data_IF_585926747465
#
_entry.id   IF_585926747465
#
_cell.length_a   1.000
_cell.length_b   1.000
_cell.length_c   1.000
_cell.angle_alpha   90.00
_cell.angle_beta   90.00
_cell.angle_gamma   90.00
#
_symmetry.space_group_name_H-M   'P 1'
#
loop_
_entity.id
_entity.type
_entity.pdbx_description
1 polymer ?
#
# COMPACT_ATOMS: atom_id res chain seq x y z
N UNK A 1 -14.79 -8.79 11.14
CA UNK A 1 -16.08 -9.39 12.03
C UNK A 1 -15.64 -10.42 12.77
N UNK A 2 -15.29 -11.69 11.89
CA UNK A 2 -14.75 -12.62 13.37
C UNK A 2 -14.27 -12.31 14.36
N UNK A 3 -12.91 -11.80 13.92
CA UNK A 3 -11.78 -11.35 14.65
C UNK A 3 -12.43 -10.16 16.25
N UNK A 4 -12.80 -9.39 15.34
CA UNK A 4 -13.56 -8.70 16.19
C UNK A 4 -14.86 -8.46 16.97
N UNK A 5 -15.07 -10.18 17.15
CA UNK A 5 -16.33 -10.63 17.48
C UNK A 5 -17.58 -9.76 17.28
N UNK A 6 -17.90 -9.11 16.33
CA UNK A 6 -18.77 -8.53 15.43
C UNK A 6 -18.51 -7.04 15.88
N UNK A 7 -17.67 -6.58 16.74
CA UNK A 7 -17.26 -5.03 16.83
C UNK A 7 -16.54 -4.41 15.66
N UNK A 8 -16.48 -5.24 14.84
CA UNK A 8 -15.79 -4.15 13.17
C UNK A 8 -16.40 -4.93 12.16
N UNK A 9 -16.72 -3.97 11.16
CA UNK A 9 -17.56 -4.14 10.19
C UNK A 9 -16.76 -3.65 8.90
N UNK A 10 -15.96 -3.95 8.31
CA UNK A 10 -15.31 -3.33 6.95
C UNK A 10 -16.51 -3.69 5.50
N UNK A 11 -17.09 -2.24 5.27
CA UNK A 11 -17.47 -1.75 4.49
C UNK A 11 -16.99 -1.72 2.79
N UNK A 12 -16.78 -2.70 1.85
CA UNK A 12 -15.53 -2.58 0.37
C UNK A 12 -17.13 -1.65 -0.51
N UNK A 13 -15.92 -0.40 -1.18
CA UNK A 13 -16.57 0.45 -2.39
C UNK A 13 -15.29 0.48 -2.98
N UNK A 14 -16.04 -1.66 -4.43
CA UNK A 14 -15.42 -1.45 -5.49
C UNK A 14 -15.47 0.06 -6.59
N UNK A 15 -14.49 -0.56 -7.98
CA UNK A 15 -14.91 0.31 -8.91
C UNK A 15 -14.73 2.22 -8.92
N UNK A 16 -13.61 2.22 -8.06
CA UNK A 16 -13.55 3.38 -7.84
C UNK A 16 -14.30 4.49 -7.56
N UNK A 17 -15.79 4.03 -6.37
CA UNK A 17 -16.71 4.60 -6.04
C UNK A 17 -16.42 5.68 -4.94
N UNK A 18 -15.17 6.09 -4.44
CA UNK A 18 -15.15 6.86 -3.34
C UNK A 18 -13.37 7.27 -4.15
N UNK A 19 -13.68 7.64 -5.56
CA UNK A 19 -12.51 8.05 -6.26
C UNK A 19 -11.63 7.51 -6.47
N UNK A 20 -10.60 8.00 -7.05
CA UNK A 20 -8.70 7.13 -7.79
C UNK A 20 -8.00 7.10 -6.88
N UNK A 21 -7.30 6.46 -7.15
CA UNK A 21 -6.77 6.21 -6.17
C UNK A 21 -5.63 7.17 -4.83
N UNK A 22 -5.36 8.31 -6.02
CA UNK A 22 -4.68 9.38 -4.80
C UNK A 22 -6.03 10.20 -4.26
N UNK A 23 -7.12 10.61 -4.69
CA UNK A 23 -8.07 10.71 -4.15
C UNK A 23 -8.61 9.93 -2.64
N UNK A 24 -8.55 8.74 -2.47
CA UNK A 24 -8.59 7.76 -1.76
C UNK A 24 -7.23 7.78 -0.59
N UNK A 25 -6.33 8.33 -0.86
CA UNK A 25 -5.50 8.79 -0.27
C UNK A 25 -5.45 9.63 0.67
N UNK A 26 -6.01 11.34 -0.10
CA UNK A 26 -6.29 12.56 0.46
C UNK A 26 -7.46 11.85 1.54
N UNK A 27 -8.66 10.83 1.47
CA UNK A 27 -9.47 10.95 2.25
C UNK A 27 -8.97 9.74 3.06
N UNK A 28 -8.36 9.22 3.04
CA UNK A 28 -7.45 8.37 4.27
C UNK A 28 -6.49 9.26 5.21
N UNK A 29 -6.12 10.16 4.40
CA UNK A 29 -5.00 11.62 5.50
C UNK A 29 -5.91 11.90 6.34
N UNK A 30 -6.94 12.63 5.90
CA UNK A 30 -7.81 13.48 6.66
C UNK A 30 -9.19 12.58 7.70
N UNK A 31 -9.13 11.33 7.46
CA UNK A 31 -9.76 10.53 8.53
C UNK A 31 -11.26 10.43 7.72
N UNK A 32 -11.53 10.55 6.37
CA UNK A 32 -12.99 10.67 6.17
C UNK A 32 -13.14 9.06 5.35
N UNK A 33 -11.95 8.25 5.05
CA UNK A 33 -11.92 6.79 4.84
C UNK A 33 -10.65 5.70 5.49
N UNK A 34 -11.35 5.06 6.21
CA UNK A 34 -10.17 4.33 7.57
C UNK A 34 -9.57 3.32 6.31
N UNK A 35 -9.23 2.98 5.12
CA UNK A 35 -9.11 1.74 4.61
C UNK A 35 -8.48 2.16 3.34
N UNK A 36 -7.65 2.50 2.07
CA UNK A 36 -7.77 2.35 0.91
C UNK A 36 -6.56 1.09 0.60
N UNK A 37 -6.77 1.19 -0.69
CA UNK A 37 -5.38 -0.01 -1.55
C UNK A 37 -4.74 0.90 -2.30
N UNK A 38 -3.74 1.19 -2.36
CA UNK A 38 -3.07 2.19 -3.66
C UNK A 38 -1.58 1.11 -3.88
N UNK A 39 -1.19 1.83 -5.24
CA UNK A 39 0.05 0.86 -5.86
C UNK A 39 1.81 2.03 -5.02
N UNK A 40 2.22 0.87 -5.72
CA UNK A 40 3.91 2.18 -5.00
C UNK A 40 4.22 3.28 -5.64
N UNK A 41 3.78 3.37 -7.14
CA UNK A 41 3.71 4.41 -7.45
C UNK A 41 2.53 5.47 -7.07
N UNK A 42 1.61 5.26 -6.23
CA UNK A 42 0.48 6.17 -6.02
C UNK A 42 0.88 7.09 -4.53
N UNK A 43 1.82 6.22 -3.84
CA UNK A 43 2.77 6.26 -2.80
C UNK A 43 3.92 7.07 -3.12
N UNK A 44 4.29 6.78 -4.06
CA UNK A 44 5.29 7.61 -4.51
C UNK A 44 4.94 9.53 -4.22
N UNK A 45 3.92 9.32 -4.91
CA UNK A 45 3.72 11.24 -4.69
C UNK A 45 3.60 11.88 -3.36
N UNK A 46 3.09 10.79 -2.55
CA UNK A 46 3.29 11.28 -0.60
C UNK A 46 4.39 11.03 -0.11
N UNK A 47 5.51 9.83 -0.49
CA UNK A 47 7.03 9.87 -0.13
C UNK A 47 7.95 9.41 -1.30
N UNK A 48 8.53 9.90 -1.72
CA UNK A 48 9.77 9.22 -2.62
C UNK A 48 10.70 7.94 -2.50
N UNK A 49 10.39 7.28 -0.85
CA UNK A 49 11.24 6.78 -0.72
C UNK A 49 10.57 5.48 -1.29
N UNK A 50 9.36 5.29 -2.04
CA UNK A 50 8.50 4.18 -2.57
C UNK A 50 8.38 4.25 -3.87
N UNK A 51 9.56 5.25 -4.66
CA UNK A 51 9.97 5.07 -5.92
C UNK A 51 11.49 4.43 -6.08
N UNK A 52 11.88 3.77 -5.20
CA UNK A 52 12.56 2.51 -5.24
C UNK A 52 11.89 1.20 -5.97
N UNK A 53 10.80 1.23 -5.57
CA UNK A 53 10.33 -0.36 -6.16
C UNK A 53 9.91 -0.35 -7.89
N UNK A 54 10.09 1.10 -8.01
CA UNK A 54 10.07 1.59 -9.84
C UNK A 54 10.92 1.77 -10.68
N UNK A 55 11.91 1.06 -9.58
CA UNK A 55 13.42 0.94 -10.68
C UNK A 55 13.14 -0.76 -11.45
N UNK A 56 14.11 -0.35 -12.45
CA UNK A 56 14.19 -1.47 -13.44
C UNK A 56 14.81 -2.58 -13.04
N UNK A 57 14.43 -3.90 -13.14
CA UNK A 57 15.83 -4.92 -12.62
C UNK A 57 16.09 -4.99 -11.23
N UNK A 58 15.51 -4.35 -10.54
CA UNK A 58 15.91 -3.91 -8.78
C UNK A 58 15.80 -5.57 -8.56
N UNK A 59 14.47 -6.85 -8.70
CA UNK A 59 14.85 -7.86 -8.31
C UNK A 59 15.51 -8.48 -9.39
N UNK A 60 15.92 -9.53 -8.82
CA UNK A 60 16.97 -10.65 -9.57
C UNK A 60 15.85 -11.67 -10.11
N UNK A 61 14.62 -12.26 -8.71
CA UNK A 61 13.95 -13.31 -9.25
C UNK A 61 12.66 -12.67 -7.95
N UNK A 62 11.69 -14.10 -7.97
CA UNK A 62 10.34 -13.70 -7.69
C UNK A 62 10.82 -14.31 -5.74
N UNK A 63 11.74 -14.84 -5.91
CA UNK A 63 12.59 -15.07 -3.83
C UNK A 63 12.54 -13.98 -3.35
N UNK A 64 13.74 -13.33 -4.00
CA UNK A 64 14.39 -12.08 -3.92
C UNK A 64 13.28 -11.02 -3.66
N UNK A 65 12.53 -10.80 -4.51
CA UNK A 65 11.03 -9.73 -4.42
C UNK A 65 10.51 -10.19 -3.06
N UNK A 66 10.27 -11.57 -2.91
CA UNK A 66 9.53 -11.56 -1.60
C UNK A 66 10.31 -11.47 -0.37
N UNK A 67 11.47 -11.71 -0.47
CA UNK A 67 12.62 -11.71 0.56
C UNK A 67 12.81 -10.27 1.13
N UNK A 68 12.67 -9.23 0.15
CA UNK A 68 12.95 -7.62 0.66
C UNK A 68 11.51 -6.99 0.75
N UNK A 69 10.63 -7.05 -0.27
CA UNK A 69 9.21 -6.75 0.02
C UNK A 69 8.01 -7.35 1.50
N UNK A 70 8.46 -8.36 1.85
CA UNK A 70 8.02 -8.95 3.12
C UNK A 70 8.80 -9.43 4.26
N UNK A 71 10.09 -8.95 4.09
CA UNK A 71 11.17 -8.73 4.87
C UNK A 71 11.10 -6.92 5.83
N UNK A 72 12.45 -7.42 6.61
CA UNK A 72 12.43 -6.25 7.46
C UNK A 72 12.56 -4.84 6.96
N UNK A 73 13.47 -5.00 5.23
CA UNK A 73 13.37 -3.43 4.49
C UNK A 73 11.99 -3.10 4.23
N UNK A 74 11.30 -4.10 3.58
CA UNK A 74 9.84 -3.85 3.43
C UNK A 74 9.04 -3.38 4.08
N UNK A 75 9.20 -3.42 5.51
CA UNK A 75 8.65 -3.16 6.59
C UNK A 75 9.38 -1.68 7.18
N UNK A 76 10.60 -1.82 7.12
CA UNK A 76 11.08 -0.11 7.71
C UNK A 76 10.57 0.73 6.52
N UNK A 77 10.50 0.35 5.27
CA UNK A 77 10.03 1.09 4.07
C UNK A 77 8.26 1.56 4.32
N UNK A 78 7.52 0.54 5.15
CA UNK A 78 6.46 1.03 4.80
C UNK A 78 5.88 1.58 6.46
N UNK A 79 6.99 1.20 7.38
CA UNK A 79 6.68 1.85 8.49
C UNK A 79 7.41 3.33 8.43
N UNK A 80 7.91 3.97 7.48
CA UNK A 80 8.70 5.20 7.05
C UNK A 80 7.80 6.37 7.12
N UNK A 81 6.25 5.93 6.83
CA UNK A 81 5.67 7.34 6.41
C UNK A 81 3.94 7.48 7.25
N UNK A 82 4.62 6.41 8.03
CA UNK A 82 3.41 6.50 9.52
C UNK A 82 2.75 7.72 10.33
N UNK A 83 4.16 8.27 10.50
CA UNK A 83 4.25 10.13 10.50
C UNK A 83 3.53 10.80 9.43
N UNK A 84 3.56 10.38 8.34
CA UNK A 84 2.30 11.22 7.43
C UNK A 84 1.05 10.66 7.41
N UNK A 85 0.86 10.19 8.15
CA UNK A 85 -0.59 9.17 8.45
C UNK A 85 -1.08 7.72 7.62
N UNK A 86 0.00 7.60 6.94
CA UNK A 86 0.27 6.11 6.10
C UNK A 86 0.44 4.97 6.99
N UNK A 87 -0.61 4.16 8.01
CA UNK A 87 -0.31 2.97 8.25
C UNK A 87 -0.39 1.98 7.18
N UNK A 88 0.76 1.60 7.17
CA UNK A 88 0.93 0.40 5.94
C UNK A 88 0.45 -0.94 6.75
N UNK A 89 -0.53 -1.64 6.64
CA UNK A 89 -1.14 -2.95 7.05
C UNK A 89 -0.54 -4.08 6.63
N UNK A 90 -0.17 -4.29 5.05
CA UNK A 90 0.30 -5.53 4.30
C UNK A 90 0.93 -4.75 3.20
N UNK A 91 1.08 -5.40 2.14
CA UNK A 91 1.92 -5.29 0.94
C UNK A 91 1.31 -6.05 0.19
N UNK A 92 0.95 -6.03 -1.05
CA UNK A 92 0.42 -6.82 -2.58
C UNK A 92 0.64 -6.84 -3.37
N UNK A 93 0.76 -8.02 -4.27
CA UNK A 93 1.39 -8.28 -5.40
C UNK A 93 0.81 -7.98 -6.47
N UNK A 94 0.99 -7.30 -7.28
CA UNK A 94 -0.40 -7.00 -8.88
C UNK A 94 -0.03 -7.87 -9.88
N UNK A 95 0.54 -8.82 -9.56
CA UNK A 95 1.27 -9.33 -10.75
C UNK A 95 2.59 -8.88 -11.35
N UNK A 96 3.11 -8.82 -13.02
CA UNK A 96 4.42 -8.46 -13.54
C UNK A 96 3.77 -7.90 -14.58
N UNK A 97 4.01 -6.65 -15.08
CA UNK A 97 3.58 -5.77 -16.24
C UNK A 97 4.74 -6.41 -17.20
N UNK A 98 3.79 -6.28 -18.64
CA UNK A 98 4.30 -7.20 -19.81
C UNK A 98 4.04 -6.00 -20.83
N UNK A 99 5.07 -6.00 -22.15
CA UNK A 99 4.93 -5.09 -23.13
C UNK A 99 4.34 -6.29 -24.07
#
# INVERSE_FOLDING_TARGET
KQLSKGNMVIRIYPSSQMGNARETMELLQNGALDMTKGSTSDLESFDNIYAIYNLPFLFKDHAHFNKVVFGEVGKEIMDSTKDKGFFALSAYVAGTRSF
#
